data_IF_792252888402
#
_entry.id   IF_792252888402
#
_cell.length_a   1.000
_cell.length_b   1.000
_cell.length_c   1.000
_cell.angle_alpha   90.00
_cell.angle_beta   90.00
_cell.angle_gamma   90.00
#
_symmetry.space_group_name_H-M   'P 1'
#
loop_
_entity.id
_entity.type
_entity.pdbx_description
1 polymer ?
#
# COMPACT_ATOMS: atom_id res chain seq x y z
N UNK A 1 15.60 -2.24 -20.17
CA UNK A 1 14.99 -3.60 -19.16
C UNK A 1 13.44 -4.13 -19.54
N UNK A 2 13.74 -5.51 -19.73
CA UNK A 2 12.26 -6.00 -20.20
C UNK A 2 11.45 -5.58 -18.64
N UNK A 3 10.41 -5.36 -19.38
CA UNK A 3 8.90 -4.99 -18.32
C UNK A 3 8.79 -6.25 -18.06
N UNK A 4 8.80 -6.82 -16.66
CA UNK A 4 8.08 -8.04 -15.94
C UNK A 4 6.92 -7.69 -16.58
N UNK A 5 6.37 -9.30 -16.75
CA UNK A 5 4.85 -9.43 -17.57
C UNK A 5 3.87 -8.95 -16.06
N UNK A 6 2.89 -8.71 -16.27
CA UNK A 6 1.56 -8.71 -14.99
C UNK A 6 0.82 -9.97 -15.03
N UNK A 7 0.35 -10.94 -14.06
CA UNK A 7 -0.40 -11.86 -14.30
C UNK A 7 -1.76 -11.90 -13.48
N UNK A 8 -2.90 -10.81 -13.97
CA UNK A 8 -3.95 -10.63 -13.57
C UNK A 8 -5.02 -11.20 -12.60
N UNK A 9 -4.47 -12.35 -13.07
CA UNK A 9 -5.74 -13.40 -12.37
C UNK A 9 -4.74 -14.37 -10.86
N UNK A 10 -3.89 -14.05 -10.89
CA UNK A 10 -2.62 -14.42 -10.17
C UNK A 10 -2.94 -13.66 -8.87
N UNK A 11 -3.58 -14.41 -7.68
CA UNK A 11 -3.83 -14.29 -6.20
C UNK A 11 -2.40 -14.11 -5.38
N UNK A 12 -1.96 -15.37 -5.84
CA UNK A 12 -0.52 -15.88 -5.12
C UNK A 12 0.51 -14.57 -5.35
N UNK A 13 1.77 -14.68 -4.71
CA UNK A 13 2.83 -13.63 -4.78
C UNK A 13 3.47 -13.46 -6.08
N UNK A 14 3.62 -12.83 -6.60
CA UNK A 14 4.02 -12.81 -8.39
C UNK A 14 5.21 -11.65 -8.42
N UNK A 15 6.08 -11.68 -8.84
CA UNK A 15 7.25 -10.82 -9.44
C UNK A 15 6.83 -9.65 -10.27
N UNK A 16 6.08 -9.79 -11.48
CA UNK A 16 5.50 -9.33 -11.94
C UNK A 16 4.19 -8.44 -11.70
N UNK A 17 3.90 -8.70 -10.95
CA UNK A 17 2.26 -8.29 -9.94
C UNK A 17 3.11 -7.14 -9.15
N UNK A 18 4.02 -7.75 -7.95
CA UNK A 18 4.79 -6.50 -7.24
C UNK A 18 4.83 -5.72 -7.93
N UNK A 19 5.80 -5.82 -8.90
CA UNK A 19 6.58 -4.90 -9.47
C UNK A 19 5.85 -3.91 -10.16
N UNK A 20 4.51 -4.05 -10.91
CA UNK A 20 3.94 -3.26 -11.21
C UNK A 20 2.98 -2.40 -10.18
N UNK A 21 2.63 -3.16 -9.12
CA UNK A 21 1.81 -1.94 -8.03
C UNK A 21 3.08 -1.48 -7.44
N UNK A 22 4.35 -2.04 -7.45
CA UNK A 22 5.47 -0.76 -7.02
C UNK A 22 5.60 0.66 -7.71
N UNK A 23 5.53 -0.05 -9.12
CA UNK A 23 5.34 1.41 -9.87
C UNK A 23 4.16 1.88 -9.97
N UNK A 24 2.85 1.87 -9.84
CA UNK A 24 1.54 2.65 -9.75
C UNK A 24 1.82 3.02 -8.13
N UNK A 25 2.02 2.55 -6.87
CA UNK A 25 2.48 3.02 -5.67
C UNK A 25 3.44 4.07 -5.75
N UNK A 26 3.89 4.23 -6.95
CA UNK A 26 4.91 5.70 -6.61
C UNK A 26 4.60 6.42 -7.51
N UNK A 27 3.81 6.33 -8.69
CA UNK A 27 3.29 7.12 -9.81
C UNK A 27 2.19 7.73 -8.87
N UNK A 28 1.90 7.41 -8.18
CA UNK A 28 0.44 8.27 -8.10
C UNK A 28 0.86 9.69 -6.83
N UNK A 29 2.34 9.52 -6.76
CA UNK A 29 2.56 10.51 -6.28
C UNK A 29 3.02 11.90 -7.83
N UNK A 30 3.22 11.22 -8.40
CA UNK A 30 3.10 12.59 -9.85
C UNK A 30 2.03 13.64 -9.76
N UNK A 31 1.76 15.00 -9.82
CA UNK A 31 1.23 15.68 -9.17
C UNK A 31 1.49 17.05 -10.32
N UNK A 32 0.40 17.90 -10.67
CA UNK A 32 0.63 19.33 -11.69
C UNK A 32 1.40 20.02 -11.62
N UNK A 33 1.31 19.88 -10.07
CA UNK A 33 2.28 20.77 -9.49
C UNK A 33 2.95 20.68 -8.23
N UNK A 34 4.21 21.62 -7.69
CA UNK A 34 4.63 21.42 -6.46
C UNK A 34 3.22 21.91 -5.36
N UNK A 35 2.54 22.98 -6.17
CA UNK A 35 1.75 23.82 -5.10
C UNK A 35 -0.14 22.97 -5.49
N UNK A 36 0.20 22.06 -6.58
CA UNK A 36 -1.24 21.37 -6.50
C UNK A 36 -1.00 19.88 -6.54
N UNK A 37 -1.40 19.41 -5.65
CA UNK A 37 -1.33 17.73 -4.91
C UNK A 37 -1.90 16.99 -5.80
N UNK A 38 -2.61 17.26 -6.35
CA UNK A 38 -3.76 16.55 -7.65
C UNK A 38 -3.10 15.68 -8.18
N UNK A 39 -3.38 14.75 -8.53
CA UNK A 39 -3.08 13.67 -9.24
C UNK A 39 -2.72 13.93 -10.67
N UNK A 40 -1.33 14.02 -11.54
CA UNK A 40 -1.51 14.73 -12.95
C UNK A 40 -1.75 13.05 -13.78
N UNK A 41 -3.37 13.08 -13.84
CA UNK A 41 -3.84 12.04 -14.72
C UNK A 41 -2.97 11.98 -15.86
N UNK A 42 -2.51 13.12 -17.06
CA UNK A 42 -2.21 12.79 -18.42
C UNK A 42 -0.81 12.11 -18.20
N UNK A 43 0.44 12.94 -17.17
CA UNK A 43 1.75 12.89 -17.12
C UNK A 43 1.54 11.05 -16.87
N UNK A 44 1.23 10.98 -15.32
CA UNK A 44 0.56 9.38 -15.39
C UNK A 44 0.83 8.20 -16.33
N UNK A 45 -0.18 8.81 -17.28
CA UNK A 45 -0.53 8.14 -18.64
C UNK A 45 0.31 7.84 -19.27
N UNK A 46 1.04 9.10 -19.72
CA UNK A 46 2.20 9.06 -20.82
C UNK A 46 3.20 8.31 -20.22
N UNK A 47 3.27 8.40 -18.66
CA UNK A 47 4.95 7.45 -18.16
C UNK A 47 4.83 6.36 -17.96
N UNK A 48 3.38 5.40 -17.94
CA UNK A 48 3.10 4.28 -17.73
C UNK A 48 2.82 3.42 -18.88
N UNK A 49 1.99 4.67 -20.23
CA UNK A 49 2.41 4.00 -21.49
C UNK A 49 3.48 3.95 -22.45
N UNK A 50 4.55 4.50 -21.93
CA UNK A 50 5.98 3.86 -22.07
C UNK A 50 6.68 2.86 -21.50
N UNK A 51 6.44 2.68 -20.85
CA UNK A 51 6.55 1.30 -19.83
C UNK A 51 5.70 0.12 -20.52
N UNK A 52 3.82 0.19 -20.51
CA UNK A 52 3.59 -0.48 -21.41
C UNK A 52 2.14 0.24 -22.09
N UNK A 53 2.17 -0.03 -23.41
CA UNK A 53 1.24 0.97 -24.21
C UNK A 53 -0.22 0.17 -23.87
N UNK A 54 -0.48 -0.16 -23.03
CA UNK A 54 -2.02 -1.10 -23.11
C UNK A 54 -2.66 -0.50 -21.75
N UNK A 55 -1.73 1.01 -20.87
CA UNK A 55 -2.60 1.79 -20.33
C UNK A 55 -3.96 2.60 -21.10
N UNK A 56 -4.39 2.44 -20.85
CA UNK A 56 -6.00 3.10 -21.21
C UNK A 56 -6.28 4.07 -20.92
N UNK A 57 -6.33 4.41 -19.55
CA UNK A 57 -6.84 5.61 -18.90
C UNK A 57 -6.05 5.91 -17.13
N UNK A 58 -5.94 6.61 -16.64
CA UNK A 58 -5.78 6.66 -15.53
C UNK A 58 -6.92 8.21 -14.96
N UNK A 59 -7.47 8.09 -13.87
CA UNK A 59 -8.53 8.91 -12.81
C UNK A 59 -7.90 9.43 -11.64
N UNK A 60 -7.92 10.57 -11.29
CA UNK A 60 -7.06 11.16 -10.43
C UNK A 60 -8.55 11.04 -9.07
N UNK A 61 -8.31 11.15 -7.93
CA UNK A 61 -9.35 11.34 -7.10
C UNK A 61 -8.25 12.24 -5.94
N UNK A 62 -8.82 13.74 -5.47
CA UNK A 62 -8.36 14.61 -4.69
C UNK A 62 -9.46 14.94 -3.63
N UNK A 63 -9.29 14.64 -2.37
CA UNK A 63 -10.08 15.52 -1.05
C UNK A 63 -9.64 15.81 0.06
N UNK A 64 -9.38 17.31 0.32
CA UNK A 64 -8.55 17.63 1.71
C UNK A 64 -7.17 16.93 1.09
N UNK A 65 -6.61 16.13 2.18
CA UNK A 65 -5.35 15.18 2.63
C UNK A 65 -4.99 13.57 1.49
N UNK A 66 -6.30 14.07 1.00
CA UNK A 66 -6.88 12.56 0.20
C UNK A 66 -6.86 12.29 -0.61
N UNK A 67 -5.53 11.86 -1.53
CA UNK A 67 -5.25 11.16 -2.60
C UNK A 67 -5.48 9.92 -2.99
N UNK A 68 -6.01 9.27 -4.09
CA UNK A 68 -5.40 8.26 -5.28
C UNK A 68 -5.89 7.93 -6.41
N UNK A 69 -4.99 7.53 -7.40
CA UNK A 69 -5.70 6.77 -8.90
C UNK A 69 -6.10 5.36 -8.80
N UNK A 70 -7.10 5.70 -10.03
CA UNK A 70 -7.76 4.36 -10.31
C UNK A 70 -7.20 4.44 -11.83
N UNK A 71 -6.28 3.22 -11.79
CA UNK A 71 -5.52 2.99 -13.26
C UNK A 71 -6.70 1.91 -14.27
N UNK A 72 -6.54 2.43 -15.31
CA UNK A 72 -6.91 1.26 -16.14
C UNK A 72 -6.31 0.89 -17.61
N UNK A 73 -6.06 -0.31 -16.83
CA UNK A 73 -5.04 -1.27 -18.35
C UNK A 73 -6.31 -2.32 -19.10
N UNK A 74 -5.65 -2.34 -20.44
CA UNK A 74 -6.75 -3.93 -21.34
C UNK A 74 -6.81 -5.00 -20.43
N UNK A 75 -6.08 -5.02 -19.28
CA UNK A 75 -6.71 -6.57 -18.86
C UNK A 75 -6.62 -6.77 -17.21
N UNK A 76 -6.41 -5.50 -16.52
CA UNK A 76 -6.69 -5.19 -15.35
C UNK A 76 -6.91 -4.02 -14.40
N UNK A 77 -7.71 -3.88 -13.48
CA UNK A 77 -7.46 -2.30 -12.77
C UNK A 77 -6.97 -2.05 -11.56
N UNK A 78 -6.74 -0.93 -11.20
CA UNK A 78 -5.69 -0.90 -10.04
C UNK A 78 -5.67 0.48 -9.65
N UNK A 79 -6.28 0.53 -8.15
CA UNK A 79 -6.44 1.37 -7.33
C UNK A 79 -5.41 1.58 -6.86
N UNK A 80 -4.36 2.50 -7.20
CA UNK A 80 -3.13 3.13 -6.05
C UNK A 80 -3.57 4.32 -5.29
N UNK A 81 -3.06 4.31 -3.81
CA UNK A 81 -3.65 5.59 -2.76
C UNK A 81 -2.48 5.83 -2.62
N UNK A 82 -2.15 7.59 -2.57
CA UNK A 82 -1.15 7.88 -2.18
C UNK A 82 -0.88 8.09 -0.77
N UNK A 83 0.47 8.06 -0.39
CA UNK A 83 1.09 8.18 1.23
C UNK A 83 1.18 10.02 1.34
N UNK A 84 1.33 10.23 2.03
CA UNK A 84 1.44 11.59 2.75
C UNK A 84 3.67 12.05 2.75
N UNK A 85 3.50 13.25 1.97
CA UNK A 85 4.63 13.62 1.79
C UNK A 85 5.71 14.08 3.33
N UNK A 86 4.80 14.77 4.00
CA UNK A 86 5.32 15.29 5.61
C UNK A 86 4.74 13.94 6.46
N UNK A 87 5.90 13.42 6.64
CA UNK A 87 5.64 11.68 7.15
C UNK A 87 5.92 12.14 8.41
N UNK A 88 6.86 13.24 9.23
CA UNK A 88 7.24 13.17 10.11
C UNK A 88 5.95 14.13 11.36
N UNK A 89 5.21 14.86 10.43
CA UNK A 89 4.42 15.57 10.78
C UNK A 89 3.14 14.74 11.20
N UNK A 90 2.61 13.52 10.29
CA UNK A 90 1.82 12.56 10.33
C UNK A 90 2.24 11.85 11.60
N UNK A 91 3.54 11.70 11.84
CA UNK A 91 3.87 10.27 12.76
C UNK A 91 3.51 10.88 14.00
N UNK A 92 3.82 12.28 14.16
CA UNK A 92 3.83 12.89 15.46
C UNK A 92 2.37 13.12 15.91
N UNK A 93 1.37 13.34 14.73
CA UNK A 93 -0.07 13.68 14.96
C UNK A 93 -0.88 12.21 15.06
N UNK A 94 -0.16 11.36 15.09
CA UNK A 94 -0.79 9.85 14.86
C UNK A 94 -1.75 9.66 16.28
N UNK A 95 -3.00 9.53 15.81
CA UNK A 95 -4.31 10.15 16.60
C UNK A 95 -4.93 8.40 16.73
N UNK A 96 -4.27 7.42 17.91
CA UNK A 96 -4.59 6.07 18.23
C UNK A 96 -5.63 5.57 18.41
N UNK A 97 -6.69 6.79 18.37
CA UNK A 97 -8.04 6.36 18.33
C UNK A 97 -8.69 5.46 17.18
N UNK A 98 -9.74 4.28 17.51
CA UNK A 98 -10.29 3.20 16.73
C UNK A 98 -11.24 4.42 16.14
N UNK A 99 -11.74 4.06 14.38
CA UNK A 99 -13.08 3.93 13.95
C UNK A 99 -13.80 2.43 13.98
N UNK A 100 -14.47 2.24 14.88
CA UNK A 100 -15.71 1.18 14.32
C UNK A 100 -17.04 1.45 13.54
N UNK A 101 -16.54 0.19 12.60
CA UNK A 101 -17.77 -0.28 11.53
C UNK A 101 -17.92 -1.12 11.63
N UNK A 102 -19.04 -1.48 10.48
CA UNK A 102 -20.13 -2.52 10.19
C UNK A 102 -18.67 -4.26 10.44
N UNK A 103 -17.78 -3.99 9.86
CA UNK A 103 -16.78 -4.88 9.22
C UNK A 103 -15.45 -4.84 10.11
N UNK A 104 -15.46 -4.11 10.86
CA UNK A 104 -14.26 -3.93 11.87
C UNK A 104 -14.07 -2.86 12.79
N UNK A 105 -12.43 -2.45 12.98
CA UNK A 105 -12.10 -1.45 13.83
C UNK A 105 -11.04 -0.85 12.82
N UNK A 106 -10.86 0.07 12.39
CA UNK A 106 -9.39 0.74 11.97
C UNK A 106 -8.95 2.03 12.60
N UNK A 107 -7.80 2.24 12.14
CA UNK A 107 -7.71 3.98 12.56
C UNK A 107 -7.78 4.66 12.09
N UNK A 108 -8.52 5.84 13.48
CA UNK A 108 -9.57 7.03 12.88
C UNK A 108 -9.08 7.58 12.01
N UNK A 109 -8.14 8.06 11.58
CA UNK A 109 -7.06 9.01 11.01
C UNK A 109 -7.03 8.22 9.65
N UNK A 110 -6.88 7.09 9.41
CA UNK A 110 -6.98 6.60 7.83
C UNK A 110 -8.36 6.47 7.34
N UNK A 111 -8.88 5.55 8.26
CA UNK A 111 -10.78 5.70 7.83
C UNK A 111 -10.85 6.52 7.27
N UNK A 112 -10.98 8.21 7.87
CA UNK A 112 -11.09 8.99 7.53
C UNK A 112 -10.92 9.67 6.22
N UNK A 113 -8.96 9.89 6.00
CA UNK A 113 -9.06 10.27 4.63
C UNK A 113 -9.26 9.43 3.89
N UNK A 114 -9.46 7.59 3.81
CA UNK A 114 -9.63 6.82 3.11
C UNK A 114 -11.74 7.46 2.07
N UNK A 115 -12.04 7.31 3.62
CA UNK A 115 -13.61 8.25 3.15
C UNK A 115 -13.55 9.42 2.53
N UNK A 116 -12.69 10.19 2.02
CA UNK A 116 -12.81 11.13 1.68
C UNK A 116 -13.38 11.50 0.56
N UNK A 117 -12.16 10.53 -0.38
CA UNK A 117 -12.03 9.65 -1.67
C UNK A 117 -12.96 8.77 -1.88
N UNK A 118 -13.41 7.95 -1.19
CA UNK A 118 -13.80 6.44 -1.77
C UNK A 118 -14.90 6.66 -2.26
N UNK A 119 -16.10 7.50 -2.03
CA UNK A 119 -17.06 7.27 -2.84
C UNK A 119 -17.42 7.43 -4.28
N UNK A 120 -16.41 8.73 -4.71
CA UNK A 120 -16.30 8.82 -6.22
C UNK A 120 -15.24 7.64 -7.01
N UNK A 121 -14.54 7.23 -5.87
CA UNK A 121 -13.46 6.77 -6.76
C UNK A 121 -14.31 5.18 -6.65
N UNK A 122 -14.99 4.40 -5.91
CA UNK A 122 -16.28 3.65 -5.83
C UNK A 122 -17.04 4.34 -6.81
N UNK A 123 -17.58 4.85 -7.30
CA UNK A 123 -18.50 5.06 -8.05
C UNK A 123 -17.80 4.73 -9.58
N UNK A 124 -17.03 5.17 -9.83
CA UNK A 124 -15.95 5.19 -11.31
C UNK A 124 -15.47 4.07 -10.98
N UNK A 125 -15.63 3.53 -10.37
CA UNK A 125 -14.66 1.52 -10.65
C UNK A 125 -15.78 0.42 -11.15
N UNK A 126 -17.15 1.22 -10.28
CA UNK A 126 -18.39 0.35 -10.37
C UNK A 126 -18.57 1.03 -12.30
N UNK A 127 -18.63 2.06 -12.32
CA UNK A 127 -18.83 2.08 -13.72
C UNK A 127 -18.40 1.23 -15.10
N UNK A 128 -16.38 1.47 -14.81
CA UNK A 128 -15.35 0.84 -15.33
C UNK A 128 -16.00 -0.87 -15.24
N UNK A 129 -16.26 -1.44 -14.31
CA UNK A 129 -16.23 -2.95 -14.05
C UNK A 129 -17.57 -3.39 -14.59
N UNK A 130 -18.87 -2.48 -14.57
CA UNK A 130 -19.95 -2.72 -15.56
C UNK A 130 -19.98 -2.85 -16.77
N UNK A 131 -18.90 -1.70 -17.57
CA UNK A 131 -18.35 -1.58 -18.95
C UNK A 131 -17.48 -2.94 -19.55
N UNK A 132 -16.60 -3.07 -19.04
CA UNK A 132 -15.39 -4.06 -19.30
C UNK A 132 -15.13 -4.68 -17.62
N UNK A 133 -15.64 -5.82 -17.27
CA UNK A 133 -15.25 -6.64 -15.93
C UNK A 133 -13.68 -7.12 -16.50
N UNK A 134 -13.08 -6.92 -15.01
CA UNK A 134 -11.69 -6.98 -15.39
C UNK A 134 -11.10 -7.08 -13.44
N UNK A 135 -10.00 -7.94 -13.48
CA UNK A 135 -9.58 -8.02 -12.29
C UNK A 135 -9.18 -6.77 -11.52
N UNK A 136 -8.96 -6.41 -10.45
CA UNK A 136 -8.89 -5.63 -9.49
C UNK A 136 -7.66 -6.08 -8.46
N UNK A 137 -6.87 -5.05 -8.06
CA UNK A 137 -5.49 -4.79 -7.61
C UNK A 137 -5.71 -3.90 -6.66
N UNK A 138 -5.42 -3.21 -5.50
CA UNK A 138 -4.78 -2.57 -4.92
C UNK A 138 -3.74 -2.69 -4.40
N UNK A 139 -3.49 -1.24 -4.36
CA UNK A 139 -1.86 -0.89 -3.70
C UNK A 139 -1.46 0.78 -3.28
N UNK A 140 -0.85 0.82 -3.05
CA UNK A 140 -0.31 2.11 -1.85
C UNK A 140 1.14 2.15 -1.24
N UNK A 141 1.65 3.32 -1.16
CA UNK A 141 2.70 3.45 0.03
C UNK A 141 2.58 4.20 1.28
N UNK A 142 3.12 4.01 2.12
CA UNK A 142 2.61 4.75 3.54
C UNK A 142 1.46 4.53 4.17
N UNK A 143 0.98 5.76 4.52
CA UNK A 143 -0.41 6.41 4.00
C UNK A 143 -1.22 5.34 3.35
N UNK A 144 -0.99 5.26 2.19
CA UNK A 144 -1.40 4.85 1.03
C UNK A 144 -2.15 3.52 0.74
N UNK A 145 -0.94 2.73 1.73
CA UNK A 145 -0.96 1.65 1.83
C UNK A 145 -2.05 0.57 2.69
N UNK A 146 -2.40 1.89 4.12
CA UNK A 146 -3.30 1.78 4.93
C UNK A 146 -4.42 1.62 4.49
N UNK A 147 -4.90 2.69 3.24
CA UNK A 147 -5.97 3.21 2.78
C UNK A 147 -6.35 1.92 1.60
N UNK A 148 -5.55 1.50 0.93
CA UNK A 148 -5.65 0.08 -0.27
C UNK A 148 -5.93 -0.93 1.08
N UNK A 149 -5.72 -1.07 2.56
CA UNK A 149 -5.69 -2.15 3.25
C UNK A 149 -7.26 -1.76 3.54
N UNK A 150 -7.70 -0.56 4.37
CA UNK A 150 -9.23 -0.40 4.34
C UNK A 150 -10.55 -0.66 3.31
N UNK A 151 -9.55 -0.33 1.55
CA UNK A 151 -10.30 -0.62 0.68
C UNK A 151 -10.52 -2.02 0.34
N UNK A 152 -9.55 -2.60 0.73
CA UNK A 152 -9.74 -4.30 0.44
C UNK A 152 -10.37 -5.09 1.78
N UNK A 153 -10.71 -4.29 2.95
CA UNK A 153 -11.69 -4.88 4.01
C UNK A 153 -13.16 -4.17 3.60
N UNK A 154 -13.37 -2.94 2.82
CA UNK A 154 -14.69 -3.00 2.45
C UNK A 154 -14.82 -3.76 1.06
N UNK A 155 -13.93 -4.29 0.27
CA UNK A 155 -14.63 -5.04 -0.85
C UNK A 155 -15.01 -6.47 -0.50
N UNK A 156 -14.09 -7.49 0.92
CA UNK A 156 -14.57 -8.30 1.04
C UNK A 156 -15.60 -8.22 2.24
N UNK A 157 -16.05 -7.13 2.99
CA UNK A 157 -17.48 -7.05 3.44
C UNK A 157 -18.82 -7.07 2.55
N UNK A 158 -18.10 -6.43 1.48
CA UNK A 158 -19.50 -6.03 0.06
C UNK A 158 -19.26 -7.36 -0.91
N UNK A 159 -18.96 -8.75 -0.28
CA UNK A 159 -18.17 -10.03 -1.26
C UNK A 159 -18.44 -9.34 -2.82
N UNK A 160 -17.30 -8.03 -2.77
CA UNK A 160 -16.93 -8.07 -3.97
C UNK A 160 -15.25 -8.44 -4.23
N UNK A 161 -14.88 -9.04 -5.30
CA UNK A 161 -13.59 -9.29 -6.07
C UNK A 161 -12.67 -8.47 -6.28
N UNK A 162 -11.44 -8.84 -5.33
CA UNK A 162 -10.67 -8.86 -5.94
C UNK A 162 -9.22 -9.53 -6.06
N UNK A 163 -7.82 -9.34 -7.03
CA UNK A 163 -7.03 -10.60 -7.11
C UNK A 163 -6.07 -10.41 -6.12
N UNK A 164 -5.58 -9.07 -5.76
CA UNK A 164 -4.58 -9.47 -4.15
C UNK A 164 -4.60 -7.35 -4.23
N UNK A 165 -3.45 -7.90 -3.18
CA UNK A 165 -3.31 -6.25 -2.71
C UNK A 165 -1.30 -6.18 -2.26
N UNK A 166 -0.77 -5.45 -2.71
CA UNK A 166 0.26 -4.84 -2.49
C UNK A 166 0.64 -3.73 -1.86
N UNK A 167 1.57 -3.77 -0.81
CA UNK A 167 1.74 -2.52 -0.36
C UNK A 167 3.18 -2.68 0.28
N UNK A 168 3.34 -1.37 0.22
CA UNK A 168 4.80 -0.64 0.71
C UNK A 168 4.81 0.31 1.32
N UNK A 169 6.17 -0.02 2.70
CA UNK A 169 5.92 0.59 4.10
C UNK A 169 4.72 0.85 4.92
N UNK A 170 3.74 -0.16 4.24
CA UNK A 170 2.36 0.36 5.03
C UNK A 170 2.49 0.43 7.31
N UNK A 171 1.75 1.55 7.42
CA UNK A 171 1.24 1.36 9.01
C UNK A 171 0.21 0.19 9.55
N UNK A 172 0.05 0.14 10.51
CA UNK A 172 -1.13 -0.93 11.41
C UNK A 172 -2.27 -0.01 11.38
N UNK A 173 -3.23 -0.51 9.97
CA UNK A 173 -4.14 0.18 9.80
C UNK A 173 -5.47 -0.41 10.55
N UNK A 174 -5.58 -1.45 10.99
CA UNK A 174 -6.57 -2.26 11.77
C UNK A 174 -6.02 -2.73 12.91
N UNK A 175 -7.65 -3.11 13.96
CA UNK A 175 -7.21 -3.59 15.54
C UNK A 175 -6.68 -4.96 15.13
N UNK A 176 -6.16 -5.50 16.46
CA UNK A 176 -5.73 -6.89 16.60
C UNK A 176 -7.03 -7.91 16.06
N UNK A 177 -8.41 -7.41 16.38
CA UNK A 177 -9.73 -8.85 16.26
C UNK A 177 -9.74 -8.24 14.84
N UNK A 178 -9.91 -7.50 13.87
CA UNK A 178 -10.01 -7.21 12.69
C UNK A 178 -9.27 -7.34 12.21
N UNK A 179 -8.06 -7.81 11.77
CA UNK A 179 -6.84 -8.09 11.66
C UNK A 179 -7.24 -9.67 11.33
N UNK A 180 -7.55 -10.24 12.07
CA UNK A 180 -7.26 -12.29 12.47
C UNK A 180 -8.41 -12.63 11.25
N UNK A 181 -9.53 -12.19 11.45
CA UNK A 181 -11.00 -12.17 10.54
C UNK A 181 -10.71 -11.66 9.24
N UNK A 182 -9.83 -10.52 8.85
CA UNK A 182 -9.31 -10.15 7.80
C UNK A 182 -8.24 -11.30 7.14
N UNK A 183 -7.33 -11.53 7.90
CA UNK A 183 -6.19 -12.72 7.34
C UNK A 183 -6.97 -13.68 7.16
N UNK A 184 -8.24 -14.57 7.45
CA UNK A 184 -8.91 -15.71 7.32
C UNK A 184 -9.52 -15.23 6.08
N UNK A 185 -9.40 -14.34 5.35
CA UNK A 185 -10.37 -14.03 4.21
C UNK A 185 -9.06 -13.84 3.25
N UNK A 186 -8.01 -13.11 3.45
CA UNK A 186 -7.20 -12.67 2.06
C UNK A 186 -5.87 -12.67 2.47
N UNK A 187 -5.15 -13.38 3.75
CA UNK A 187 -3.36 -13.77 3.76
C UNK A 187 -3.08 -14.18 2.61
N UNK A 188 -3.54 -15.14 2.27
CA UNK A 188 -2.63 -15.24 0.60
C UNK A 188 -2.47 -14.62 -0.47
N UNK A 189 -3.46 -13.48 -0.75
CA UNK A 189 -3.32 -12.64 -1.43
C UNK A 189 -2.90 -11.11 -0.94
N UNK A 190 -2.69 -10.67 0.30
CA UNK A 190 -2.17 -9.66 0.56
C UNK A 190 -0.51 -9.91 0.90
N UNK A 191 -0.23 -8.89 0.51
CA UNK A 191 1.88 -8.53 0.30
C UNK A 191 1.67 -7.43 1.08
N UNK A 192 2.39 -7.49 1.68
CA UNK A 192 2.94 -6.30 2.39
C UNK A 192 4.61 -6.07 2.57
N UNK A 193 5.25 -4.98 1.57
CA UNK A 193 6.50 -4.91 2.12
C UNK A 193 7.23 -4.16 2.94
N UNK A 194 8.30 -4.72 3.24
CA UNK A 194 8.87 -3.41 4.91
C UNK A 194 10.27 -3.25 4.20
N UNK A 195 10.97 -2.30 4.39
CA UNK A 195 12.33 -1.89 4.15
C UNK A 195 12.96 -1.92 5.27
N UNK A 196 14.13 -3.17 5.40
CA UNK A 196 14.85 -2.60 6.31
C UNK A 196 14.47 -1.87 7.77
N UNK A 197 14.74 -0.47 8.02
CA UNK A 197 14.42 0.47 9.53
C UNK A 197 13.84 0.77 9.19
N UNK A 198 12.45 0.64 8.40
CA UNK A 198 11.52 1.79 8.11
C UNK A 198 10.12 1.27 9.24
N UNK A 199 10.32 2.41 9.91
CA UNK A 199 9.86 2.70 11.15
C UNK A 199 8.24 2.98 11.04
N UNK A 200 7.57 3.03 10.24
CA UNK A 200 6.58 3.85 9.43
C UNK A 200 5.86 2.95 9.64
N UNK A 201 6.00 0.94 9.41
CA UNK A 201 5.43 0.08 9.23
C UNK A 201 5.00 -0.16 10.83
N UNK A 202 6.15 0.46 11.86
CA UNK A 202 6.01 0.01 13.34
C UNK A 202 4.78 0.63 13.88
N UNK A 203 4.24 1.49 13.39
CA UNK A 203 3.12 2.55 14.20
C UNK A 203 1.90 2.45 13.57
N UNK A 204 1.09 2.81 14.43
CA UNK A 204 0.80 2.30 15.89
C UNK A 204 1.20 0.83 16.04
N UNK A 205 1.57 0.82 17.69
CA UNK A 205 2.32 -0.54 18.17
C UNK A 205 1.02 -1.37 18.40
N UNK A 206 1.69 -2.37 18.59
CA UNK A 206 0.63 -3.76 19.17
C UNK A 206 0.14 -3.34 20.70
N UNK A 207 1.02 -2.92 21.37
CA UNK A 207 0.45 -2.76 22.62
C UNK A 207 -0.78 -1.35 22.69
N UNK A 208 -0.81 -0.90 21.44
CA UNK A 208 -2.10 0.04 21.60
C UNK A 208 -3.09 -0.73 20.62
N UNK A 209 -3.26 -2.08 20.22
CA UNK A 209 -4.54 -2.98 19.92
C UNK A 209 -4.44 -2.86 18.82
N UNK A 210 -3.18 -2.35 18.04
CA UNK A 210 -3.20 -2.32 16.32
C UNK A 210 -2.39 -3.97 15.75
N UNK A 211 -3.01 -4.42 14.72
CA UNK A 211 -2.43 -5.38 13.90
C UNK A 211 -2.11 -5.14 12.72
N UNK A 212 -0.88 -5.96 12.11
CA UNK A 212 -1.09 -6.06 10.83
C UNK A 212 -1.59 -7.24 10.06
N UNK A 213 -1.66 -7.18 8.77
CA UNK A 213 -2.60 -8.20 7.87
C UNK A 213 -1.88 -8.80 6.87
N UNK A 214 -2.05 -9.68 5.95
CA UNK A 214 -1.44 -10.46 4.57
C UNK A 214 0.22 -10.85 5.33
N UNK A 215 0.45 -11.11 4.17
CA UNK A 215 2.02 -11.46 4.17
C UNK A 215 2.83 -10.68 4.16
N UNK A 216 3.63 -10.85 5.29
CA UNK A 216 5.02 -10.02 5.25
C UNK A 216 6.40 -10.62 4.35
N UNK A 217 6.37 -9.03 3.50
CA UNK A 217 8.13 -9.53 3.04
C UNK A 217 8.51 -8.65 3.28
N UNK A 218 10.14 -8.82 3.95
CA UNK A 218 10.97 -7.95 4.48
C UNK A 218 12.16 -7.66 3.28
N UNK A 219 12.67 -7.03 2.78
CA UNK A 219 13.38 -6.54 2.43
C UNK A 219 14.58 -5.82 2.88
N UNK A 220 15.83 -6.36 2.53
CA UNK A 220 17.56 -6.51 3.43
C UNK A 220 18.05 -5.25 3.39
N UNK A 221 19.08 -4.59 3.90
CA UNK A 221 19.86 -3.79 3.10
C UNK A 221 21.04 -4.04 2.20
N UNK A 222 21.29 -4.95 1.85
CA UNK A 222 21.20 -5.55 0.41
C UNK A 222 20.57 -6.28 -0.50
N UNK A 223 19.27 -5.35 -0.41
CA UNK A 223 18.46 -5.27 -1.05
C UNK A 223 17.46 -6.94 -1.64
N UNK A 224 17.61 -7.94 -0.42
CA UNK A 224 17.36 -9.03 -0.48
C UNK A 224 15.48 -9.22 -0.24
N UNK A 225 15.01 -10.31 -0.82
CA UNK A 225 13.58 -10.28 -0.83
C UNK A 225 13.16 -11.34 0.35
N UNK A 226 12.97 -11.28 1.59
CA UNK A 226 12.52 -12.60 2.45
C UNK A 226 10.55 -12.58 2.67
N UNK A 227 9.84 -14.02 2.02
CA UNK A 227 8.85 -13.89 2.72
C UNK A 227 8.88 -15.05 3.70
N UNK A 228 7.86 -14.54 5.07
CA UNK A 228 7.56 -15.43 6.56
C UNK A 228 8.98 -16.11 6.60
N UNK A 229 10.05 -15.73 7.13
CA UNK A 229 11.59 -16.42 7.57
C UNK A 229 11.30 -17.35 8.31
N UNK A 230 9.69 -17.68 9.45
CA UNK A 230 9.25 -18.25 10.35
C UNK A 230 10.00 -17.57 11.57
N UNK A 231 9.25 -16.67 12.11
CA UNK A 231 9.69 -16.28 13.42
C UNK A 231 10.92 -15.22 13.44
N UNK A 232 12.10 -15.41 12.78
CA UNK A 232 13.46 -15.11 12.92
C UNK A 232 13.49 -13.30 13.65
N UNK A 233 13.18 -12.78 12.71
CA UNK A 233 13.11 -12.09 13.38
C UNK A 233 11.75 -11.46 14.34
N UNK A 234 10.59 -11.97 14.68
CA UNK A 234 9.74 -11.77 15.76
C UNK A 234 10.11 -11.38 17.00
N UNK A 235 11.43 -11.43 17.03
CA UNK A 235 12.62 -11.87 18.77
C UNK A 235 13.30 -11.07 18.79
N UNK A 236 14.31 -10.53 17.83
CA UNK A 236 15.46 -9.41 18.14
C UNK A 236 15.18 -8.35 18.40
N UNK A 237 14.50 -7.78 17.84
CA UNK A 237 13.64 -6.18 17.59
C UNK A 237 12.98 -5.80 18.83
N UNK A 238 11.67 -6.60 19.15
CA UNK A 238 10.82 -6.04 20.24
C UNK A 238 11.38 -6.13 22.26
N UNK A 239 12.85 -6.52 22.09
CA UNK A 239 13.50 -6.12 23.29
C UNK A 239 14.27 -4.85 23.62
N UNK A 240 15.17 -4.13 23.21
CA UNK A 240 16.16 -3.37 23.95
C UNK A 240 16.29 -2.27 23.30
N UNK A 241 15.81 -1.38 21.81
CA UNK A 241 16.54 -0.01 21.60
C UNK A 241 15.75 0.76 21.10
N UNK A 242 14.12 0.98 21.06
CA UNK A 242 13.07 1.76 20.94
C UNK A 242 13.28 3.07 21.49
N UNK A 243 13.56 2.91 22.91
CA UNK A 243 13.60 4.62 23.62
C UNK A 243 15.03 5.22 23.55
N UNK A 244 15.91 4.60 23.28
CA UNK A 244 17.44 4.90 23.29
C UNK A 244 17.78 5.54 22.10
N UNK A 245 17.63 5.31 21.13
CA UNK A 245 18.45 5.07 20.03
C UNK A 245 17.49 6.27 18.98
N UNK A 246 16.24 6.52 19.03
CA UNK A 246 15.25 7.52 18.09
C UNK A 246 16.22 8.93 18.06
N UNK A 247 17.00 9.08 18.89
CA UNK A 247 17.71 10.44 19.13
C UNK A 247 19.02 10.43 18.03
N UNK A 248 19.46 9.29 17.78
CA UNK A 248 20.67 8.94 16.73
C UNK A 248 20.93 9.08 15.45
N UNK A 249 19.57 8.02 15.14
CA UNK A 249 20.02 7.69 13.29
C UNK A 249 18.38 8.15 12.52
N UNK A 250 17.49 9.08 13.35
CA UNK A 250 16.14 9.89 12.30
C UNK A 250 16.37 9.23 10.69
N UNK A 251 17.71 9.91 10.12
CA UNK A 251 18.05 9.63 8.81
C UNK A 251 17.11 8.78 8.29
N UNK A 252 18.20 7.37 8.41
CA UNK A 252 18.23 6.36 7.65
C UNK A 252 16.74 5.77 7.51
N UNK A 253 15.90 5.85 9.39
CA UNK A 253 14.80 5.30 9.04
C UNK A 253 13.85 6.42 8.01
N UNK A 254 13.73 7.13 7.92
CA UNK A 254 12.90 8.08 6.60
C UNK A 254 13.92 7.57 5.07
N UNK A 255 14.72 7.56 5.35
CA UNK A 255 15.33 7.21 3.62
C UNK A 255 14.59 5.62 3.19
N UNK A 256 14.99 4.92 4.03
CA UNK A 256 14.37 3.62 3.88
C UNK A 256 12.81 3.70 3.72
N UNK A 257 11.98 4.31 4.34
CA UNK A 257 10.89 4.64 4.12
C UNK A 257 10.46 5.40 2.78
N UNK A 258 11.13 5.87 1.88
CA UNK A 258 10.64 6.75 0.37
C UNK A 258 10.64 5.06 -0.32
N UNK A 259 9.68 5.68 -1.14
CA UNK A 259 8.87 4.57 -2.49
C UNK A 259 10.10 4.12 -3.02
N UNK A 260 10.72 4.80 -3.61
CA UNK A 260 11.79 4.68 -4.35
C UNK A 260 13.08 3.16 -3.71
N UNK A 261 13.31 3.24 -2.66
CA UNK A 261 13.87 2.04 -1.88
C UNK A 261 13.26 1.14 -2.35
N UNK A 262 11.65 1.40 -1.66
CA UNK A 262 10.86 -0.22 -1.95
C UNK A 262 11.06 -1.04 -3.54
N UNK A 263 10.81 0.51 -4.32
CA UNK A 263 11.24 0.06 -5.82
C UNK A 263 12.66 -0.66 -6.81
N UNK A 264 12.89 0.22 -6.52
CA UNK A 264 14.57 -0.71 -6.67
C UNK A 264 14.63 -2.00 -6.34
N UNK A 265 14.60 -2.37 -4.64
CA UNK A 265 14.92 -3.70 -4.86
C UNK A 265 13.19 -5.04 -4.93
N UNK A 266 12.49 -4.30 -5.17
CA UNK A 266 11.30 -5.11 -6.07
C UNK A 266 11.60 -4.86 -7.99
N UNK A 267 12.68 -4.34 -8.92
CA UNK A 267 13.13 -4.31 -9.72
C UNK A 267 13.80 -5.29 -9.84
N UNK A 268 14.59 -5.63 -9.17
CA UNK A 268 15.78 -6.34 -9.21
C UNK A 268 15.64 -7.79 -8.78
N UNK A 269 14.24 -7.99 -7.88
CA UNK A 269 13.30 -9.58 -7.45
C UNK A 269 14.32 -10.39 -6.90
N UNK A 270 15.27 -10.05 -5.95
CA UNK A 270 15.77 -10.98 -5.60
C UNK A 270 15.56 -11.85 -4.06
N UNK A 271 14.58 -12.46 -4.82
CA UNK A 271 13.49 -13.33 -3.95
C UNK A 271 14.46 -14.45 -2.92
N UNK A 272 14.14 -14.76 -1.92
CA UNK A 272 14.87 -15.99 -1.25
C UNK A 272 13.64 -16.62 -0.47
N UNK A 273 13.65 -17.61 -0.85
CA UNK A 273 12.81 -19.01 -0.10
C UNK A 273 12.75 -19.10 1.23
#
# INVERSE_FOLDING_TARGET
MTSLAISPLKTSLDAGNAYWMALLAQAVYTSKSDDNPIPDEVEILVQLQAHDPNFEAVYGFNKNNAQAILVVHEYYLCMSFRGSDEKTDWLSNLNIFHKKVLFGEFHKGFWNTFNDIWKPLEQKYLQLKKSKPRPLFLTGHSLGGAMATIAAAKFIHTDSPFTSVYTFGQPRAMTRNTSRIFNDECKTRFFRFHNNNDIVTRIPTRSMGYSHVGTYLYISQEQEIHQELGFWMRFLDALDGILSAIKESGIDAFEDHKMNSYFEAISIWNFKE
#
